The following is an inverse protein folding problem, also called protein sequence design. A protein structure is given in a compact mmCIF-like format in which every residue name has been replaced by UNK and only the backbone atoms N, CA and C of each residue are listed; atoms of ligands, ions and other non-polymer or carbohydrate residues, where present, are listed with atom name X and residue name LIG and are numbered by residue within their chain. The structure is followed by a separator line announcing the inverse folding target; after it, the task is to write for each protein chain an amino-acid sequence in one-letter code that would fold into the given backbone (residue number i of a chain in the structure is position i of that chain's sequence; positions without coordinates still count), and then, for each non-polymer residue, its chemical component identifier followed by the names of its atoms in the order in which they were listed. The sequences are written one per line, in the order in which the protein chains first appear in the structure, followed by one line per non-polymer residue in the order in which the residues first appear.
data_IF_232240151972
#
_entry.id   IF_232240151972
#
_cell.length_a   1.000
_cell.length_b   1.000
_cell.length_c   1.000
_cell.angle_alpha   90.00
_cell.angle_beta   90.00
_cell.angle_gamma   90.00
#
_symmetry.space_group_name_H-M   'P 1'
#
loop_
_entity.id
_entity.type
_entity.pdbx_description
1 polymer ?
#
# COMPACT_ATOMS: atom_id res chain seq x y z
N UNK A 1 3.53 -18.77 11.04
CA UNK A 1 2.90 -20.41 10.86
C UNK A 1 2.45 -21.05 9.89
N UNK A 2 2.19 -19.76 8.82
CA UNK A 2 1.62 -21.19 7.78
C UNK A 2 2.28 -21.38 6.15
N UNK A 3 3.61 -20.76 5.83
CA UNK A 3 4.26 -20.58 4.67
C UNK A 3 4.46 -21.88 3.83
N UNK A 4 4.23 -23.22 4.79
CA UNK A 4 4.48 -24.63 3.99
C UNK A 4 3.04 -24.73 3.57
N UNK A 5 1.95 -24.14 3.01
CA UNK A 5 0.51 -24.31 2.03
C UNK A 5 0.62 -23.74 0.88
N UNK A 6 1.38 -22.46 1.18
CA UNK A 6 2.04 -22.12 -0.50
C UNK A 6 3.32 -21.97 -1.12
N UNK A 7 3.79 -23.42 -1.21
CA UNK A 7 5.40 -23.41 -2.19
C UNK A 7 5.35 -22.62 -2.89
N UNK A 8 4.70 -21.56 -3.85
CA UNK A 8 5.00 -21.02 -5.42
C UNK A 8 5.19 -19.99 -4.51
N UNK A 9 4.83 -19.00 -3.41
CA UNK A 9 5.08 -18.02 -2.83
C UNK A 9 6.42 -17.90 -1.79
N UNK A 10 7.28 -18.58 -1.66
CA UNK A 10 8.11 -19.13 -0.86
C UNK A 10 9.38 -17.92 -1.33
N UNK A 11 9.27 -17.50 -2.50
CA UNK A 11 10.21 -16.11 -2.88
C UNK A 11 9.39 -14.77 -2.70
N UNK A 12 8.11 -14.89 -1.81
CA UNK A 12 7.66 -13.67 -1.89
C UNK A 12 7.77 -13.10 -0.57
N UNK A 13 8.60 -11.86 -0.65
CA UNK A 13 9.03 -11.31 1.17
C UNK A 13 7.58 -10.72 1.45
N UNK A 14 7.25 -10.80 2.51
CA UNK A 14 5.98 -9.91 3.26
C UNK A 14 6.67 -9.36 4.48
N UNK A 15 6.73 -8.53 4.86
CA UNK A 15 6.83 -7.29 5.49
C UNK A 15 6.46 -6.11 6.23
N UNK A 16 6.43 -5.52 6.99
CA UNK A 16 5.43 -3.96 7.30
C UNK A 16 7.14 -3.09 6.99
N UNK A 17 6.20 -1.93 6.38
CA UNK A 17 7.31 -0.99 5.76
C UNK A 17 8.43 -0.50 6.35
N UNK A 18 8.21 -0.35 7.58
CA UNK A 18 9.89 -0.07 8.68
C UNK A 18 11.23 -1.10 8.59
N UNK A 19 10.60 -2.36 8.47
CA UNK A 19 11.62 -3.41 8.09
C UNK A 19 11.76 -3.27 6.57
N UNK A 20 11.56 -2.66 5.54
CA UNK A 20 11.81 -2.83 4.10
C UNK A 20 12.55 -1.41 3.57
N UNK A 21 13.28 -0.56 4.66
CA UNK A 21 13.83 0.40 4.29
C UNK A 21 14.99 -0.01 3.66
N UNK A 22 15.62 0.99 2.86
CA UNK A 22 17.12 0.14 1.82
C UNK A 22 16.56 -0.53 0.75
N UNK A 23 15.56 -1.20 0.98
CA UNK A 23 15.47 -2.53 -0.18
C UNK A 23 14.46 -1.81 -1.32
N UNK A 24 14.37 -3.41 -2.24
CA UNK A 24 13.85 -2.23 -3.13
C UNK A 24 13.11 -3.97 -4.08
N UNK A 25 12.13 -3.56 -5.01
CA UNK A 25 11.14 -4.68 -5.69
C UNK A 25 10.97 -4.36 -7.19
N UNK A 26 10.77 -5.52 -7.23
CA UNK A 26 10.24 -4.92 -8.67
C UNK A 26 8.93 -4.86 -8.86
N UNK A 27 8.16 -5.33 -8.22
CA UNK A 27 6.41 -5.29 -7.65
C UNK A 27 6.37 -5.32 -6.30
N UNK A 28 5.17 -4.54 -5.90
CA UNK A 28 5.18 -3.96 -4.46
C UNK A 28 3.78 -4.27 -4.50
N UNK A 29 2.76 -5.06 -3.40
CA UNK A 29 1.73 -5.28 -2.83
C UNK A 29 1.67 -4.60 -1.85
N UNK A 30 1.62 -3.11 -2.01
CA UNK A 30 0.82 -2.81 -0.16
C UNK A 30 -0.43 -3.07 0.61
N UNK A 31 -0.41 -3.42 1.37
CA UNK A 31 -1.55 -3.42 2.35
C UNK A 31 -1.88 -2.35 3.01
N UNK A 32 -2.65 -1.41 2.99
CA UNK A 32 -3.29 -0.45 4.10
C UNK A 32 -4.13 -1.05 5.37
N UNK A 33 -4.70 -2.22 5.11
CA UNK A 33 -5.44 -2.66 5.82
C UNK A 33 -6.34 -1.88 6.67
N UNK A 34 -6.37 -0.18 7.09
CA UNK A 34 -7.15 0.61 7.73
C UNK A 34 -8.43 0.42 7.11
N UNK A 35 -10.02 0.10 7.79
CA UNK A 35 -11.01 0.05 7.82
C UNK A 35 -11.77 -0.15 9.58
N UNK A 36 -11.50 1.05 9.55
CA UNK A 36 -12.72 1.08 11.37
C UNK A 36 -13.86 1.86 11.00
N UNK A 37 -14.28 2.19 12.64
CA UNK A 37 -15.51 3.43 12.68
C UNK A 37 -15.11 4.34 12.76
N UNK A 38 -13.70 4.72 13.69
CA UNK A 38 -13.28 5.83 13.91
C UNK A 38 -12.71 6.57 13.03
N UNK A 39 -12.41 6.23 11.71
CA UNK A 39 -11.61 6.04 10.45
C UNK A 39 -10.19 6.88 10.58
N UNK A 40 -9.76 6.21 12.00
CA UNK A 40 -8.48 6.66 12.01
C UNK A 40 -7.38 5.88 11.55
N UNK A 41 -6.60 6.40 10.66
CA UNK A 41 -5.21 5.85 9.61
C UNK A 41 -4.47 5.56 10.15
N UNK A 42 -3.94 6.11 11.43
CA UNK A 42 -2.99 5.69 12.50
C UNK A 42 -1.70 6.37 11.64
N UNK A 43 -0.39 4.91 11.34
CA UNK A 43 0.46 4.82 10.97
C UNK A 43 0.52 5.57 9.27
N UNK A 44 -0.45 5.43 8.67
CA UNK A 44 -0.55 5.70 7.14
C UNK A 44 -0.74 6.84 7.05
N UNK A 45 -1.07 8.00 8.32
CA UNK A 45 -0.92 9.23 8.35
C UNK A 45 0.74 10.01 8.03
N UNK A 46 1.55 9.14 8.45
CA UNK A 46 2.85 9.87 8.73
C UNK A 46 3.79 9.33 7.59
N UNK A 47 3.95 10.87 6.65
CA UNK A 47 4.30 11.44 5.42
C UNK A 47 5.57 10.54 5.13
N UNK A 48 6.34 10.39 5.90
CA UNK A 48 7.85 9.91 5.50
C UNK A 48 7.77 8.25 5.30
N UNK A 49 7.27 7.73 6.33
CA UNK A 49 6.81 6.11 6.05
C UNK A 49 5.85 5.95 4.65
N UNK A 50 5.02 7.02 4.22
CA UNK A 50 4.21 6.55 2.80
C UNK A 50 5.09 6.72 1.79
N UNK A 51 5.81 8.14 1.70
CA UNK A 51 7.21 8.28 1.24
C UNK A 51 7.82 6.91 0.38
N UNK A 52 8.24 6.27 2.14
CA UNK A 52 9.38 5.66 1.64
C UNK A 52 8.83 3.85 1.66
N UNK A 53 7.31 3.51 1.77
CA UNK A 53 6.81 2.57 0.88
C UNK A 53 6.54 2.50 -0.46
N UNK A 54 6.13 3.74 -1.14
CA UNK A 54 5.98 4.70 -2.69
C UNK A 54 7.23 4.12 -3.63
N UNK A 55 8.25 4.68 -2.76
CA UNK A 55 9.89 4.80 -3.28
C UNK A 55 10.37 3.08 -3.78
N UNK A 56 9.89 1.87 -3.43
CA UNK A 56 10.25 0.74 -3.02
C UNK A 56 9.90 0.20 -4.56
N UNK A 57 9.03 0.30 -5.40
CA UNK A 57 8.85 0.08 -6.37
C UNK A 57 9.28 0.53 -7.71
N UNK A 58 9.87 -0.91 -8.61
CA UNK A 58 10.49 -0.46 -9.66
C UNK A 58 9.68 0.03 -10.66
N UNK A 59 8.75 -1.29 -10.98
CA UNK A 59 8.10 -1.59 -12.34
C UNK A 59 6.68 -1.73 -12.01
N UNK A 60 5.62 -2.15 -11.01
CA UNK A 60 4.72 -2.30 -10.55
C UNK A 60 4.52 -1.94 -9.16
N UNK A 61 3.31 -1.02 -8.54
CA UNK A 61 2.95 -0.49 -7.89
C UNK A 61 1.55 -0.63 -7.15
N UNK A 62 1.10 -2.00 -6.17
CA UNK A 62 -0.44 -1.70 -6.19
C UNK A 62 -0.73 -1.68 -4.50
N UNK A 63 -1.71 -0.94 -4.74
CA UNK A 63 -2.21 -0.67 -2.86
C UNK A 63 -3.41 -1.52 -3.24
N UNK A 64 -4.10 -1.88 -1.79
CA UNK A 64 -5.41 -2.50 -1.02
C UNK A 64 -5.25 -1.71 0.01
N UNK A 65 -6.62 -0.78 -0.02
CA UNK A 65 -7.08 -0.42 1.04
C UNK A 65 -8.57 0.44 0.50
N UNK A 66 -8.80 0.98 1.89
CA UNK A 66 -10.39 1.93 1.85
C UNK A 66 -9.65 3.05 1.84
N UNK A 67 -9.65 3.74 0.14
CA UNK A 67 -9.33 5.09 0.18
C UNK A 67 -10.27 6.42 0.30
N UNK A 68 -12.02 6.31 0.40
CA UNK A 68 -12.50 7.11 1.24
C UNK A 68 -11.79 7.20 2.96
N UNK A 69 -11.57 6.79 3.68
CA UNK A 69 -11.40 6.38 5.05
C UNK A 69 -10.08 7.15 4.89
N UNK A 70 -8.78 7.02 3.89
CA UNK A 70 -7.67 7.71 3.97
C UNK A 70 -7.94 9.10 3.28
N UNK A 71 -8.26 9.33 2.66
CA UNK A 71 -8.51 10.92 1.68
C UNK A 71 -9.47 11.38 3.19
N UNK A 72 -9.86 11.17 4.05
CA UNK A 72 -10.72 12.08 4.86
C UNK A 72 -9.91 12.27 5.77
N UNK A 73 -8.63 11.46 6.15
CA UNK A 73 -7.52 11.75 7.41
C UNK A 73 -6.53 12.32 6.94
N UNK A 74 -6.24 12.35 5.58
CA UNK A 74 -5.00 12.64 5.35
C UNK A 74 -4.77 13.48 4.28
N UNK A 75 -4.06 14.92 4.27
CA UNK A 75 -4.05 15.51 3.15
C UNK A 75 -3.00 14.88 1.77
N UNK A 76 -2.18 14.03 2.39
CA UNK A 76 -1.13 13.38 1.18
C UNK A 76 -1.27 11.76 0.33
N UNK A 77 -2.87 11.31 1.20
CA UNK A 77 -3.91 10.62 0.81
C UNK A 77 -4.55 10.87 -0.01
N UNK A 78 -4.87 12.18 -0.12
CA UNK A 78 -5.82 13.23 -1.43
C UNK A 78 -5.19 13.59 -2.17
N UNK A 79 -3.76 13.63 -2.01
CA UNK A 79 -3.07 13.72 -3.14
C UNK A 79 -2.60 12.62 -4.32
N UNK A 80 -2.59 11.60 -3.39
CA UNK A 80 -2.09 10.43 -3.98
C UNK A 80 -3.48 9.48 -4.48
N UNK A 81 -4.76 9.98 -3.96
CA UNK A 81 -6.00 9.38 -4.61
C UNK A 81 -6.28 10.05 -5.76
N UNK A 82 -6.07 11.87 -5.72
CA UNK A 82 -6.20 12.38 -6.95
C UNK A 82 -5.31 11.97 -8.22
N UNK A 83 -4.27 11.24 -7.87
CA UNK A 83 -2.95 10.95 -8.89
C UNK A 83 -3.88 9.81 -9.16
N UNK A 84 -3.36 8.86 -8.64
CA UNK A 84 -4.51 7.53 -9.15
C UNK A 84 -5.81 7.44 -10.19
N UNK A 85 -6.56 8.65 -9.49
CA UNK A 85 -7.67 9.08 -10.20
C UNK A 85 -7.38 9.52 -11.99
N UNK A 86 -6.58 10.42 -12.17
CA UNK A 86 -6.13 10.84 -13.01
C UNK A 86 -5.66 10.14 -13.94
N UNK A 87 -4.84 9.01 -13.39
CA UNK A 87 -4.16 7.82 -14.19
C UNK A 87 -5.11 6.94 -14.47
N UNK A 88 -6.62 6.71 -14.02
CA UNK A 88 -7.55 5.83 -14.58
C UNK A 88 -7.28 4.56 -13.83
N UNK A 89 -6.57 4.46 -12.27
CA UNK A 89 -5.66 3.31 -11.39
C UNK A 89 -6.73 2.90 -10.49
N UNK A 90 -7.92 4.01 -9.98
CA UNK A 90 -8.47 4.01 -8.70
C UNK A 90 -9.67 2.94 -9.46
N UNK A 91 -9.90 1.59 -8.51
CA UNK A 91 -11.24 0.92 -8.65
C UNK A 91 -11.11 -0.03 -7.61
N UNK A 92 -12.19 -0.74 -7.23
CA UNK A 92 -12.84 -1.84 -6.52
C UNK A 92 -11.86 -3.02 -6.94
N UNK A 93 -11.87 -3.53 -7.78
CA UNK A 93 -10.91 -4.83 -8.05
C UNK A 93 -9.50 -5.00 -8.88
N UNK A 94 -8.60 -5.32 -8.74
CA UNK A 94 -7.45 -5.42 -9.75
C UNK A 94 -7.85 -6.11 -11.12
N UNK A 95 -7.93 -5.71 -12.69
CA UNK A 95 -7.98 -6.34 -13.86
C UNK A 95 -6.87 -6.53 -14.09
N UNK A 96 -6.58 -7.79 -14.21
CA UNK A 96 -5.54 -8.48 -14.67
C UNK A 96 -5.55 -9.01 -16.18
#
# INVERSE_FOLDING_TARGET
KQRNKYTHLSKVKITVVDNYQGEESKIILLSLVRNNPDNKIGFLGTENRVCVALSRAREGFYIFGNIEILKSNSPLWTKIAATLEGFGSLGTSLRL
#
